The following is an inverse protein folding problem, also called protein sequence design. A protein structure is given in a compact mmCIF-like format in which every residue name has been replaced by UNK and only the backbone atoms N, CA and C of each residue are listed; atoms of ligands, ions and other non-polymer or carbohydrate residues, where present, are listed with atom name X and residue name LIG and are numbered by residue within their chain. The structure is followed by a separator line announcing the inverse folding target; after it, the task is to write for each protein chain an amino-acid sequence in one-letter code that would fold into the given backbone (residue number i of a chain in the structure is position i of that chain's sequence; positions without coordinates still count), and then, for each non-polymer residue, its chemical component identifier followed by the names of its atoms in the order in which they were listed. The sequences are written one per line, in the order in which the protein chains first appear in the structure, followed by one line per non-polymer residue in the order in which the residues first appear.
data_IF_181624151034
#
_entry.id   IF_181624151034
#
_cell.length_a   1.000
_cell.length_b   1.000
_cell.length_c   1.000
_cell.angle_alpha   90.00
_cell.angle_beta   90.00
_cell.angle_gamma   90.00
#
_symmetry.space_group_name_H-M   'P 1'
#
loop_
_entity.id
_entity.type
_entity.pdbx_description
1 polymer ?
#
# COMPACT_ATOMS: atom_id res chain seq x y z
N UNK A 1 -22.81 36.23 -1.34
CA UNK A 1 -22.44 35.64 -0.64
C UNK A 1 -21.89 33.72 -1.22
N UNK A 2 -21.46 33.34 -1.84
CA UNK A 2 -21.18 31.78 -2.21
C UNK A 2 -21.52 30.95 -0.98
N UNK A 3 -21.60 29.95 -0.46
CA UNK A 3 -21.62 29.39 0.06
C UNK A 3 -20.57 28.16 -0.62
N UNK A 4 -19.18 27.77 -0.28
CA UNK A 4 -18.57 26.65 -0.35
C UNK A 4 -18.55 25.69 0.09
N UNK A 5 -19.67 24.81 -0.30
CA UNK A 5 -19.98 23.60 0.23
C UNK A 5 -18.31 23.00 0.45
N UNK A 6 -17.97 22.49 1.62
CA UNK A 6 -16.83 21.88 2.31
C UNK A 6 -17.43 19.91 1.37
N UNK A 7 -16.61 20.16 0.35
CA UNK A 7 -16.65 18.51 0.43
C UNK A 7 -16.17 17.81 1.29
N UNK A 8 -17.08 16.96 1.12
CA UNK A 8 -17.16 15.79 2.36
C UNK A 8 -15.89 14.70 1.54
N UNK A 9 -14.66 14.71 2.12
CA UNK A 9 -13.52 13.99 1.70
C UNK A 9 -13.58 12.79 2.72
N UNK A 10 -14.59 11.75 1.79
CA UNK A 10 -14.40 10.71 1.64
C UNK A 10 -12.66 9.87 2.17
N UNK A 11 -12.76 9.41 3.34
CA UNK A 11 -11.67 8.90 3.91
C UNK A 11 -10.85 7.66 3.07
N UNK A 12 -12.23 6.82 2.61
CA UNK A 12 -11.46 5.83 2.07
C UNK A 12 -12.23 5.43 0.39
N UNK A 13 -11.43 5.18 -1.23
CA UNK A 13 -12.15 4.92 -1.95
C UNK A 13 -11.96 3.09 -2.13
N UNK A 14 -13.42 2.63 -2.07
CA UNK A 14 -13.85 1.29 -2.07
C UNK A 14 -13.05 0.82 -3.46
N UNK A 15 -12.23 0.73 -3.61
CA UNK A 15 -10.96 0.18 -4.84
C UNK A 15 -10.75 -1.14 -4.44
N UNK A 16 -10.55 -1.75 -5.07
CA UNK A 16 -9.86 -3.33 -4.67
C UNK A 16 -9.26 -3.97 -5.93
N UNK A 17 -8.22 -5.24 -6.10
CA UNK A 17 -7.68 -5.52 -6.74
C UNK A 17 -6.97 -4.86 -7.89
N UNK A 18 -6.44 -3.97 -7.94
CA UNK A 18 -5.71 -2.92 -9.00
C UNK A 18 -4.05 -3.21 -9.31
N UNK A 19 -3.14 -3.92 -8.09
CA UNK A 19 -2.26 -4.32 -7.75
C UNK A 19 -1.90 -5.58 -8.75
N UNK A 20 -2.74 -5.90 -9.36
CA UNK A 20 -2.54 -7.63 -10.04
C UNK A 20 -2.10 -8.80 -9.36
N UNK A 21 -2.20 -9.02 -8.19
CA UNK A 21 -1.55 -9.45 -7.48
C UNK A 21 -0.23 -9.39 -6.95
N UNK A 22 0.63 -7.86 -7.37
CA UNK A 22 1.92 -7.76 -7.00
C UNK A 22 1.79 -7.14 -5.62
N UNK A 23 2.63 -7.63 -4.72
CA UNK A 23 3.03 -6.24 -3.79
C UNK A 23 4.26 -5.27 -4.12
N UNK A 24 4.03 -4.84 -3.15
CA UNK A 24 5.47 -3.92 -3.69
C UNK A 24 6.78 -3.91 -3.40
N UNK A 25 8.17 -4.26 -4.18
CA UNK A 25 9.47 -4.71 -4.02
C UNK A 25 10.29 -3.45 -3.72
N UNK A 26 11.12 -3.90 -3.76
CA UNK A 26 12.56 -3.18 -3.44
C UNK A 26 12.65 -2.64 -4.70
N UNK A 27 13.23 -1.61 -4.98
CA UNK A 27 13.49 -0.50 -6.66
C UNK A 27 12.37 -0.37 -7.37
N UNK A 28 10.89 -0.93 -7.15
CA UNK A 28 10.00 -0.81 -7.56
C UNK A 28 9.37 0.42 -7.99
N UNK A 29 9.24 1.58 -6.46
CA UNK A 29 8.61 2.30 -6.65
C UNK A 29 9.82 3.26 -7.09
N UNK A 30 10.85 3.18 -6.52
CA UNK A 30 11.79 4.10 -7.34
C UNK A 30 11.87 4.17 -9.03
N UNK A 31 12.16 3.25 -9.68
CA UNK A 31 12.03 2.63 -11.19
C UNK A 31 10.81 3.62 -11.68
N UNK A 32 9.48 3.16 -10.75
CA UNK A 32 8.20 3.81 -11.60
C UNK A 32 8.21 5.44 -11.34
N UNK A 33 8.50 5.97 -10.13
CA UNK A 33 8.87 7.17 -9.87
C UNK A 33 9.69 7.69 -10.75
N UNK A 34 10.89 7.64 -11.33
CA UNK A 34 11.98 8.12 -12.21
C UNK A 34 11.48 7.86 -13.44
N UNK A 35 10.63 7.10 -13.93
CA UNK A 35 10.92 7.18 -15.22
C UNK A 35 9.31 8.39 -15.60
N UNK A 36 8.39 8.41 -15.11
CA UNK A 36 7.51 9.17 -15.12
C UNK A 36 7.77 10.65 -15.06
N UNK A 37 9.12 11.70 -14.21
CA UNK A 37 10.22 12.61 -15.04
C UNK A 37 10.44 12.29 -16.77
N UNK A 38 10.74 11.40 -17.54
CA UNK A 38 10.80 11.58 -18.55
C UNK A 38 9.79 11.37 -19.33
N UNK A 39 8.77 10.52 -19.23
CA UNK A 39 7.71 10.36 -19.99
C UNK A 39 6.33 10.20 -19.01
N UNK A 40 5.38 11.22 -18.65
CA UNK A 40 4.63 11.40 -18.20
C UNK A 40 3.51 10.33 -18.43
N UNK A 41 3.55 10.15 -19.40
CA UNK A 41 2.44 8.88 -20.38
C UNK A 41 2.88 7.20 -20.32
N UNK A 42 4.23 7.02 -19.97
CA UNK A 42 4.86 5.31 -19.18
C UNK A 42 3.88 4.07 -18.91
N UNK A 43 2.76 4.67 -18.11
CA UNK A 43 1.82 3.61 -17.58
C UNK A 43 1.11 3.10 -18.65
N UNK A 44 0.76 3.89 -19.66
CA UNK A 44 -0.05 3.88 -20.74
C UNK A 44 0.13 3.49 -21.99
N UNK A 45 1.51 3.53 -22.23
CA UNK A 45 1.97 3.11 -23.67
C UNK A 45 2.24 1.87 -23.37
N UNK A 46 2.05 1.21 -25.44
CA UNK A 46 2.19 0.04 -25.31
C UNK A 46 3.54 -1.01 -25.41
N UNK A 47 4.82 -0.04 -24.57
CA UNK A 47 6.02 -0.09 -24.67
C UNK A 47 6.46 -0.36 -23.24
N UNK A 48 5.64 0.29 -22.56
CA UNK A 48 5.99 0.32 -20.80
C UNK A 48 6.67 -1.14 -19.92
N UNK A 49 6.08 -2.13 -20.97
CA UNK A 49 6.68 -3.44 -20.30
C UNK A 49 8.28 -3.00 -20.40
N UNK A 50 8.82 -3.07 -21.88
CA UNK A 50 10.11 -3.14 -21.88
C UNK A 50 10.74 -2.01 -21.58
N UNK A 51 10.45 -0.77 -21.37
CA UNK A 51 10.94 0.25 -20.55
C UNK A 51 10.92 0.42 -19.38
N UNK A 52 9.78 -0.19 -18.60
CA UNK A 52 10.23 -0.45 -17.21
C UNK A 52 10.75 -1.61 -17.02
N UNK A 53 11.43 -2.55 -18.29
CA UNK A 53 12.11 -3.76 -17.71
C UNK A 53 11.17 -4.94 -16.55
N UNK A 54 9.91 -4.76 -16.89
CA UNK A 54 8.72 -5.58 -16.15
C UNK A 54 7.67 -6.16 -16.92
N UNK A 55 6.71 -7.22 -16.60
CA UNK A 55 5.96 -7.48 -17.54
C UNK A 55 4.40 -6.97 -17.44
N UNK A 56 3.93 -6.88 -18.22
CA UNK A 56 2.61 -5.86 -18.21
C UNK A 56 1.50 -5.81 -17.34
N UNK A 57 1.49 -7.11 -16.65
CA UNK A 57 1.04 -6.92 -15.52
C UNK A 57 1.66 -5.86 -14.35
N UNK A 58 2.82 -6.24 -13.79
CA UNK A 58 3.78 -5.67 -13.35
C UNK A 58 3.96 -4.12 -12.86
N UNK A 59 4.13 -3.65 -14.42
CA UNK A 59 3.20 -2.08 -14.95
C UNK A 59 2.13 -1.52 -14.47
N UNK A 60 1.09 -2.25 -14.51
CA UNK A 60 0.19 -1.95 -13.77
C UNK A 60 -0.26 -1.79 -12.22
N UNK A 61 0.52 -2.88 -11.74
CA UNK A 61 0.79 -3.06 -10.51
C UNK A 61 1.86 -1.84 -9.58
N UNK A 62 3.05 -1.49 -10.49
CA UNK A 62 3.41 -0.53 -10.22
C UNK A 62 2.86 0.59 -10.26
N UNK A 63 1.81 1.05 -11.39
CA UNK A 63 1.39 2.65 -11.38
C UNK A 63 0.38 2.68 -10.09
N UNK A 64 -0.26 1.55 -9.42
CA UNK A 64 -1.53 1.44 -8.78
C UNK A 64 -0.66 1.69 -7.38
N UNK A 65 0.72 1.13 -7.32
CA UNK A 65 1.59 1.37 -6.02
C UNK A 65 2.10 2.56 -5.93
N UNK A 66 2.64 3.31 -7.09
CA UNK A 66 3.19 4.82 -6.87
C UNK A 66 2.04 5.86 -6.56
N UNK A 67 0.67 5.59 -6.94
CA UNK A 67 -0.42 6.31 -6.80
C UNK A 67 -0.83 6.07 -5.60
N UNK A 68 -0.93 4.95 -4.78
CA UNK A 68 -1.52 4.14 -3.60
C UNK A 68 -0.91 5.11 -2.20
N UNK A 69 0.66 4.88 -2.12
CA UNK A 69 1.10 5.39 -1.75
C UNK A 69 1.88 7.35 -1.95
N UNK A 70 0.98 8.04 -2.59
CA UNK A 70 1.11 9.22 -3.25
C UNK A 70 2.16 9.24 -3.68
N UNK A 71 3.19 8.94 -4.56
CA UNK A 71 4.40 9.42 -4.96
C UNK A 71 4.01 10.06 -6.24
N UNK A 72 3.02 9.51 -7.16
CA UNK A 72 2.73 9.80 -8.41
C UNK A 72 0.83 10.45 -7.90
N UNK A 73 0.84 11.76 -8.87
CA UNK A 73 -0.88 11.62 -8.78
C UNK A 73 -1.14 12.07 -10.43
N UNK A 74 -2.01 11.38 -10.45
CA UNK A 74 -2.82 11.33 -12.23
C UNK A 74 -4.03 12.44 -12.42
N UNK A 75 -3.92 13.07 -13.76
CA UNK A 75 -5.33 13.50 -13.76
C UNK A 75 -6.27 13.07 -14.29
N UNK A 76 -7.56 13.33 -12.91
CA UNK A 76 -8.54 12.15 -12.98
C UNK A 76 -9.92 12.93 -13.62
N UNK A 77 -9.47 13.62 -14.26
CA UNK A 77 -10.42 14.30 -15.70
C UNK A 77 -10.20 13.08 -16.94
N UNK A 78 -9.03 13.09 -17.19
CA UNK A 78 -8.49 11.64 -17.97
C UNK A 78 -8.77 10.38 -17.78
N UNK A 79 -9.23 9.99 -19.20
CA UNK A 79 -9.82 8.60 -19.29
C UNK A 79 -8.59 7.52 -18.47
N UNK A 80 -8.76 6.29 -17.87
CA UNK A 80 -7.40 5.95 -17.70
C UNK A 80 -6.64 5.03 -18.49
N UNK A 81 -6.94 4.81 -19.61
CA UNK A 81 -5.81 4.54 -21.07
C UNK A 81 -5.53 5.94 -21.64
N UNK A 82 -5.42 7.07 -20.85
CA UNK A 82 -5.26 8.26 -21.58
C UNK A 82 -4.15 9.62 -20.53
N UNK A 83 -4.41 8.80 -19.47
CA UNK A 83 -3.93 9.60 -18.32
C UNK A 83 -2.64 9.62 -18.08
N UNK A 84 -1.84 10.81 -18.07
CA UNK A 84 -0.53 10.92 -17.58
C UNK A 84 -0.26 10.95 -16.05
N UNK A 85 0.87 10.74 -15.45
CA UNK A 85 1.04 10.72 -14.02
C UNK A 85 1.86 11.68 -13.92
N UNK A 86 2.32 12.28 -12.78
CA UNK A 86 3.13 12.99 -12.37
C UNK A 86 3.80 13.34 -11.41
N UNK A 87 5.09 13.53 -10.77
CA UNK A 87 5.49 12.99 -9.71
C UNK A 87 5.06 14.10 -8.36
N UNK A 88 4.60 13.92 -7.62
CA UNK A 88 4.17 14.33 -6.39
C UNK A 88 5.30 15.28 -5.50
N UNK A 89 5.06 16.41 -5.04
CA UNK A 89 5.85 16.96 -4.36
C UNK A 89 6.47 16.01 -2.76
N UNK A 90 5.92 14.97 -2.08
CA UNK A 90 5.94 14.03 -1.09
C UNK A 90 7.18 12.69 -1.94
N UNK A 91 6.58 12.53 -3.09
CA UNK A 91 7.42 11.98 -3.73
C UNK A 91 8.99 12.19 -4.08
N UNK A 92 8.89 13.45 -4.65
CA UNK A 92 10.52 13.87 -4.73
C UNK A 92 11.33 14.67 -3.39
N UNK A 93 10.68 14.65 -2.35
CA UNK A 93 10.89 14.60 -0.95
C UNK A 93 11.96 13.19 -0.90
N UNK A 94 10.40 12.64 -0.62
CA UNK A 94 11.15 11.05 -0.22
C UNK A 94 12.16 10.47 -1.33
N UNK A 95 11.63 10.65 -2.61
CA UNK A 95 12.67 9.80 -3.37
C UNK A 95 13.78 10.47 -3.95
N UNK A 96 13.82 11.93 -3.49
CA UNK A 96 14.97 12.21 -4.22
C UNK A 96 16.12 12.93 -3.42
N UNK A 97 15.36 13.20 -2.32
CA UNK A 97 16.12 14.01 -1.39
C UNK A 97 16.52 13.31 -0.15
N UNK A 98 15.47 12.33 0.58
CA UNK A 98 15.60 11.74 1.55
C UNK A 98 16.18 10.11 1.85
N UNK A 99 15.32 9.52 0.89
CA UNK A 99 15.88 8.21 0.64
C UNK A 99 15.39 7.68 -0.64
N UNK A 100 16.60 7.96 -1.07
CA UNK A 100 15.98 7.36 -2.69
C UNK A 100 15.75 5.84 -2.96
N UNK A 101 16.36 5.18 -1.94
CA UNK A 101 16.11 3.83 -2.20
C UNK A 101 15.10 2.64 -1.51
N UNK A 102 14.77 3.44 -0.39
CA UNK A 102 13.99 2.98 1.28
C UNK A 102 14.81 1.94 1.43
N UNK A 103 16.03 2.53 2.38
CA UNK A 103 16.75 1.54 2.36
C UNK A 103 16.33 2.00 4.03
N UNK A 104 16.16 2.74 4.87
CA UNK A 104 15.62 3.65 6.01
C UNK A 104 14.34 2.79 6.47
N UNK A 105 13.92 2.12 7.15
CA UNK A 105 12.72 1.49 7.89
C UNK A 105 11.72 2.63 8.39
N UNK A 106 12.48 4.02 8.84
CA UNK A 106 11.66 4.81 8.72
C UNK A 106 10.51 5.65 7.38
N UNK A 107 11.27 5.38 6.27
CA UNK A 107 10.82 5.19 5.02
C UNK A 107 9.59 4.64 4.57
N UNK A 108 9.67 3.43 5.33
CA UNK A 108 8.62 2.44 4.91
C UNK A 108 7.57 3.04 6.15
N UNK A 109 7.57 3.58 7.07
CA UNK A 109 7.00 3.44 8.36
C UNK A 109 6.14 4.85 7.43
N UNK A 110 6.70 5.61 7.08
CA UNK A 110 5.97 7.06 6.39
C UNK A 110 5.47 6.34 4.75
N UNK A 111 5.65 5.49 4.06
CA UNK A 111 4.80 4.89 3.27
C UNK A 111 3.45 4.29 3.66
N UNK A 112 3.89 3.55 4.55
CA UNK A 112 2.48 2.97 5.16
C UNK A 112 1.69 3.81 5.94
N UNK A 113 2.24 4.89 6.41
CA UNK A 113 1.33 6.22 6.74
C UNK A 113 0.26 6.39 5.62
N UNK A 114 1.65 6.95 4.50
CA UNK A 114 0.89 7.43 3.73
C UNK A 114 -0.21 7.31 2.89
N UNK A 115 0.02 5.26 2.15
CA UNK A 115 -0.92 4.76 2.07
C UNK A 115 -2.49 4.46 2.68
N UNK A 116 -2.66 4.82 4.17
CA UNK A 116 -3.75 4.97 4.51
C UNK A 116 -4.13 6.25 4.53
N UNK A 117 -3.37 7.32 4.77
CA UNK A 117 -3.63 8.69 4.74
C UNK A 117 -4.65 9.09 3.58
N UNK A 118 -5.89 9.82 3.93
CA UNK A 118 -6.80 9.69 3.27
C UNK A 118 -6.75 10.78 2.24
N UNK A 119 -7.79 11.11 1.12
CA UNK A 119 -8.08 9.92 0.97
C UNK A 119 -7.34 8.07 0.32
N UNK A 120 -7.82 7.09 0.92
CA UNK A 120 -7.27 6.05 0.53
C UNK A 120 -7.50 5.18 -0.36
N UNK A 121 -6.82 4.77 -1.56
CA UNK A 121 -6.84 4.02 -2.34
C UNK A 121 -6.66 2.32 -2.56
N UNK A 122 -6.55 2.05 -1.16
CA UNK A 122 -6.80 0.49 -0.81
C UNK A 122 -7.44 0.48 0.53
N UNK A 123 -8.38 0.25 0.05
CA UNK A 123 -9.40 0.05 0.94
C UNK A 123 -9.50 -1.42 2.00
N UNK A 124 -9.18 -2.70 1.03
CA UNK A 124 -8.42 -3.32 2.17
C UNK A 124 -7.24 -3.18 3.28
N UNK A 125 -6.15 -2.48 2.96
CA UNK A 125 -5.18 -2.08 4.22
C UNK A 125 -5.80 -1.20 5.34
N UNK A 126 -7.11 -0.30 4.12
CA UNK A 126 -7.36 0.73 5.42
C UNK A 126 -8.47 0.26 6.82
N UNK A 127 -9.37 -0.80 6.05
CA UNK A 127 -9.70 -2.04 6.97
C UNK A 127 -8.97 -2.46 7.78
N UNK A 128 -7.97 -3.39 7.15
CA UNK A 128 -7.53 -4.03 8.36
C UNK A 128 -6.53 -3.57 9.49
N UNK A 129 -6.14 -2.02 9.09
CA UNK A 129 -5.28 -0.99 10.26
C UNK A 129 -5.99 -0.57 10.93
N UNK A 130 -7.49 -0.35 10.38
CA UNK A 130 -8.29 0.71 11.14
C UNK A 130 -9.08 0.14 11.55
N UNK A 131 -9.83 -0.93 10.99
CA UNK A 131 -11.09 -1.69 11.36
C UNK A 131 -11.08 -2.54 12.19
N UNK A 132 -10.35 -3.62 11.26
CA UNK A 132 -10.25 -5.01 11.81
C UNK A 132 -10.13 -4.83 13.12
N UNK A 133 -10.83 -6.08 14.05
CA UNK A 133 -10.91 -6.72 15.40
C UNK A 133 -9.59 -8.06 16.23
N UNK A 134 -9.52 -8.32 14.76
CA UNK A 134 -8.75 -9.71 15.36
C UNK A 134 -7.50 -9.78 15.63
N UNK A 135 -6.94 -9.62 16.93
CA UNK A 135 -5.79 -9.87 17.16
C UNK A 135 -5.14 -10.69 16.81
N UNK A 136 -5.51 -11.85 16.59
CA UNK A 136 -4.86 -13.41 15.99
C UNK A 136 -5.78 -14.10 15.30
N UNK A 137 -5.82 -14.36 14.10
CA UNK A 137 -6.73 -14.54 12.73
C UNK A 137 -6.22 -15.53 11.72
N UNK A 138 -7.04 -15.53 10.91
CA UNK A 138 -6.97 -16.32 9.42
C UNK A 138 -7.10 -15.44 8.20
N UNK A 139 -6.73 -15.81 7.17
CA UNK A 139 -6.57 -15.28 5.72
C UNK A 139 -8.24 -15.38 5.55
N UNK A 140 -9.03 -16.67 6.07
CA UNK A 140 -10.66 -16.45 5.71
C UNK A 140 -11.18 -15.64 7.14
N UNK A 141 -10.96 -15.52 8.05
CA UNK A 141 -11.44 -14.44 9.10
C UNK A 141 -11.19 -12.67 8.43
N UNK A 142 -10.07 -12.86 8.46
CA UNK A 142 -10.14 -10.90 7.68
C UNK A 142 -10.72 -11.41 6.08
N UNK A 143 -10.44 -12.30 5.50
CA UNK A 143 -11.95 -12.17 4.08
C UNK A 143 -13.46 -11.92 4.81
N UNK A 144 -13.77 -12.23 5.58
CA UNK A 144 -14.90 -12.48 6.04
C UNK A 144 -15.64 -10.98 6.67
N UNK A 145 -14.44 -10.61 7.14
CA UNK A 145 -14.41 -9.08 8.25
C UNK A 145 -14.38 -8.18 6.76
N UNK A 146 -13.62 -8.27 5.95
CA UNK A 146 -13.85 -7.15 4.87
C UNK A 146 -15.05 -7.35 4.24
N UNK A 147 -15.51 -8.75 3.44
CA UNK A 147 -16.62 -8.64 3.15
C UNK A 147 -17.96 -7.78 3.80
N UNK A 148 -18.19 -8.36 5.21
CA UNK A 148 -19.10 -7.04 6.11
C UNK A 148 -18.91 -5.86 6.02
N UNK A 149 -17.21 -5.70 6.06
CA UNK A 149 -16.83 -3.99 5.90
C UNK A 149 -17.41 -3.23 4.36
N UNK A 150 -17.12 -3.93 3.38
CA UNK A 150 -17.24 -3.51 1.73
C UNK A 150 -19.18 -3.79 1.72
N UNK A 151 -19.67 -4.84 2.53
CA UNK A 151 -21.73 -4.83 2.44
C UNK A 151 -22.08 -3.49 2.86
N UNK A 152 -21.04 -2.69 3.57
CA UNK A 152 -21.66 -1.59 3.97
C UNK A 152 -21.92 -0.74 2.84
N UNK A 153 -21.27 -0.78 1.70
CA UNK A 153 -21.59 0.20 0.34
C UNK A 153 -22.46 -0.09 -0.43
N UNK A 154 -23.02 1.04 -0.97
CA UNK A 154 -23.76 0.61 -2.36
C UNK A 154 -22.96 -0.28 -3.48
N UNK A 155 -21.88 -0.25 -3.55
CA UNK A 155 -21.23 -1.24 -4.21
C UNK A 155 -20.77 -2.48 -4.24
N UNK A 156 -21.24 -3.42 -5.48
CA UNK A 156 -20.37 -5.16 -5.20
C UNK A 156 -19.51 -5.07 -5.46
N UNK A 157 -18.62 -5.97 -5.39
CA UNK A 157 -17.54 -6.11 -5.34
C UNK A 157 -17.64 -7.85 -5.27
N UNK A 158 -16.79 -8.11 -6.20
CA UNK A 158 -16.35 -9.69 -6.65
C UNK A 158 -15.65 -10.40 -5.28
N UNK A 159 -16.39 -11.29 -4.64
CA UNK A 159 -15.49 -11.95 -3.35
C UNK A 159 -13.93 -12.47 -3.88
N UNK A 160 -13.61 -12.68 -5.49
CA UNK A 160 -12.40 -12.71 -5.59
C UNK A 160 -11.31 -11.91 -6.12
N UNK A 161 -11.94 -10.80 -6.01
CA UNK A 161 -10.72 -9.11 -6.28
C UNK A 161 -10.57 -9.09 -4.63
N UNK A 162 -11.64 -9.33 -3.33
CA UNK A 162 -11.32 -9.13 -2.16
C UNK A 162 -10.73 -10.21 -1.22
N UNK A 163 -10.67 -11.44 -2.50
CA UNK A 163 -9.40 -12.37 -1.57
C UNK A 163 -7.72 -12.19 -2.55
N UNK A 164 -7.94 -11.72 -3.28
CA UNK A 164 -6.36 -11.05 -4.09
C UNK A 164 -6.09 -9.86 -3.29
N UNK A 165 -7.06 -9.15 -2.78
CA UNK A 165 -6.25 -8.00 -1.91
C UNK A 165 -5.54 -8.46 -0.51
N UNK A 166 -6.62 -9.58 0.05
CA UNK A 166 -6.35 -9.87 1.60
C UNK A 166 -4.65 -10.75 1.29
N UNK A 167 -4.85 -11.77 -0.06
CA UNK A 167 -3.71 -12.59 -0.18
C UNK A 167 -2.15 -11.19 -0.36
N UNK A 168 -2.34 -10.15 -1.11
CA UNK A 168 -1.82 -9.21 -1.45
C UNK A 168 -1.05 -8.66 -0.09
N UNK A 169 -2.09 -7.78 0.73
CA UNK A 169 -2.17 -7.22 2.03
C UNK A 169 -1.23 -8.53 2.60
N UNK A 170 -1.28 -9.92 2.81
CA UNK A 170 -0.38 -10.74 3.53
C UNK A 170 1.09 -11.18 3.16
N UNK A 171 1.32 -11.22 1.46
CA UNK A 171 2.86 -11.17 1.17
C UNK A 171 3.01 -9.85 1.40
N UNK A 172 2.55 -8.67 1.56
CA UNK A 172 2.82 -7.25 1.98
C UNK A 172 4.03 -7.30 3.46
N UNK A 173 3.35 -7.62 4.15
CA UNK A 173 3.53 -7.39 5.31
C UNK A 173 4.10 -8.88 6.08
N UNK A 174 3.88 -9.89 5.30
CA UNK A 174 4.48 -10.97 6.48
C UNK A 174 5.34 -12.00 5.91
N UNK A 175 6.43 -12.15 5.77
CA UNK A 175 7.38 -12.52 6.16
C UNK A 175 7.29 -13.93 5.30
N UNK A 176 8.14 -14.21 4.09
CA UNK A 176 7.27 -15.56 3.50
C UNK A 176 8.63 -16.64 3.59
N UNK A 177 7.64 -18.00 4.18
CA UNK A 177 8.98 -19.27 4.10
C UNK A 177 9.51 -20.19 3.09
N UNK A 178 10.43 -19.68 2.42
CA UNK A 178 11.07 -19.88 1.33
C UNK A 178 10.88 -21.05 0.56
N UNK A 179 9.56 -21.45 1.30
CA UNK A 179 9.55 -23.07 0.24
C UNK A 179 9.34 -23.39 -1.10
N UNK A 180 8.32 -22.67 -1.50
CA UNK A 180 7.26 -23.44 -2.62
C UNK A 180 6.88 -22.03 -3.57
N UNK A 181 7.87 -21.42 -3.66
CA UNK A 181 6.90 -20.74 -4.56
C UNK A 181 8.04 -19.77 -6.02
N UNK A 182 7.65 -19.62 -6.93
CA UNK A 182 8.36 -19.29 -7.96
C UNK A 182 9.05 -17.62 -7.62
N UNK A 183 10.64 -17.67 -8.43
CA UNK A 183 11.67 -17.14 -7.51
C UNK A 183 10.91 -15.45 -7.81
N UNK A 184 10.98 -15.29 -8.64
CA UNK A 184 10.19 -13.83 -8.84
C UNK A 184 8.89 -13.84 -8.21
N UNK A 185 8.59 -14.99 -7.59
CA UNK A 185 7.29 -14.21 -6.65
C UNK A 185 7.79 -14.76 -4.69
N UNK A 186 8.96 -14.90 -4.58
CA UNK A 186 9.42 -15.31 -3.69
C UNK A 186 10.21 -14.24 -3.13
N UNK A 187 10.26 -13.16 -4.11
CA UNK A 187 10.92 -11.72 -2.98
C UNK A 187 10.13 -11.33 -2.27
N UNK A 188 10.60 -11.00 -1.23
CA UNK A 188 9.75 -10.58 0.12
C UNK A 188 9.32 -8.88 -0.29
N UNK A 189 8.26 -8.11 0.36
CA UNK A 189 8.29 -6.80 0.26
C UNK A 189 9.36 -6.30 1.16
N UNK A 190 9.86 -4.84 1.16
CA UNK A 190 10.33 -4.26 1.70
C UNK A 190 9.73 -4.40 3.29
N UNK A 191 8.35 -4.11 3.27
CA UNK A 191 6.89 -3.70 4.07
C UNK A 191 7.17 -5.01 5.58
N UNK A 192 7.60 -6.22 5.19
CA UNK A 192 7.92 -6.70 5.92
C UNK A 192 8.47 -6.58 7.30
N UNK A 193 9.63 -5.25 7.07
CA UNK A 193 10.74 -5.55 8.17
C UNK A 193 9.68 -4.36 9.36
N UNK A 194 8.44 -3.64 8.83
CA UNK A 194 7.64 -3.73 9.77
C UNK A 194 7.09 -4.17 11.15
N UNK A 195 7.33 -5.49 10.78
CA UNK A 195 6.50 -6.34 11.76
C UNK A 195 5.27 -6.25 12.08
N UNK A 196 4.73 -5.51 11.24
CA UNK A 196 3.15 -4.80 11.46
C UNK A 196 2.08 -6.34 11.64
N UNK A 197 2.43 -7.35 10.51
CA UNK A 197 1.15 -8.71 10.78
C UNK A 197 2.51 -9.61 10.94
N UNK A 198 2.49 -10.86 12.03
CA UNK A 198 3.41 -12.10 12.23
C UNK A 198 2.87 -13.32 11.74
N UNK A 199 3.54 -14.33 11.68
CA UNK A 199 3.07 -15.22 11.40
C UNK A 199 2.77 -16.29 13.04
N UNK A 200 1.53 -16.62 13.48
CA UNK A 200 1.87 -17.45 14.74
C UNK A 200 1.97 -19.27 14.54
N UNK A 201 3.81 -18.83 15.02
CA UNK A 201 4.45 -20.29 15.23
C UNK A 201 4.50 -20.93 13.81
N UNK A 202 5.41 -21.71 13.86
CA UNK A 202 5.86 -23.01 12.76
C UNK A 202 5.00 -24.62 12.70
N UNK A 203 3.52 -24.17 12.42
CA UNK A 203 2.43 -24.87 12.51
C UNK A 203 1.93 -26.01 11.60
N UNK A 204 2.02 -27.39 11.43
CA UNK A 204 1.56 -28.35 10.44
C UNK A 204 0.09 -28.00 10.55
N UNK A 205 -0.64 -26.99 11.06
CA UNK A 205 -1.47 -26.68 10.87
C UNK A 205 -2.65 -26.60 9.36
N UNK A 206 -3.58 -27.03 9.36
CA UNK A 206 -3.82 -27.08 7.70
C UNK A 206 -4.48 -25.17 7.42
N UNK A 207 -4.42 -24.30 8.36
CA UNK A 207 -4.72 -22.85 8.09
C UNK A 207 -3.43 -21.69 8.85
N UNK A 208 -2.94 -21.20 8.19
CA UNK A 208 -1.99 -20.20 8.41
C UNK A 208 -2.62 -19.40 9.77
N UNK A 209 -2.15 -19.23 10.73
CA UNK A 209 -2.24 -18.14 11.55
C UNK A 209 -1.69 -16.87 11.62
N UNK A 210 -2.58 -15.54 11.96
CA UNK A 210 -1.64 -14.20 11.76
C UNK A 210 -1.85 -13.67 13.11
N UNK A 211 -0.73 -12.84 13.64
CA UNK A 211 -1.02 -11.83 14.83
C UNK A 211 -0.66 -10.46 14.01
N UNK A 212 -2.30 -9.04 14.14
CA UNK A 212 -1.91 -7.74 13.66
C UNK A 212 -1.19 -7.26 15.20
N UNK A 213 0.09 -7.25 14.66
CA UNK A 213 0.97 -6.49 16.13
C UNK A 213 0.53 -4.86 16.16
N UNK A 214 0.21 -4.23 15.23
CA UNK A 214 -0.65 -2.80 14.80
C UNK A 214 -1.80 -2.46 16.03
N UNK A 215 -2.08 -3.48 16.55
CA UNK A 215 -3.56 -3.50 17.65
C UNK A 215 -3.11 -3.44 19.12
N UNK A 216 -1.82 -4.16 19.10
CA UNK A 216 -1.64 -4.68 20.16
C UNK A 216 -1.67 -3.48 21.11
N UNK A 217 -1.84 -3.20 22.74
CA UNK A 217 -1.91 -2.45 23.26
C UNK A 217 -0.37 -2.12 23.94
N UNK A 218 0.37 -2.87 23.53
CA UNK A 218 2.33 -2.72 23.94
C UNK A 218 2.40 -1.63 22.60
N UNK A 219 1.81 -2.26 21.41
CA UNK A 219 2.48 -1.36 19.67
C UNK A 219 1.85 0.21 20.40
N UNK A 220 0.61 0.04 20.36
CA UNK A 220 0.09 1.88 20.60
C UNK A 220 0.69 2.65 22.06
N UNK A 221 1.48 2.23 23.06
CA UNK A 221 2.07 2.51 23.94
C UNK A 221 3.32 3.34 23.17
N UNK A 222 3.93 2.17 22.79
CA UNK A 222 5.49 2.41 21.76
C UNK A 222 5.20 3.52 20.93
N UNK A 223 4.15 3.17 20.02
CA UNK A 223 3.93 4.19 19.18
C UNK A 223 3.54 5.60 19.79
N UNK A 224 2.97 5.57 20.61
CA UNK A 224 2.85 7.65 21.15
C UNK A 224 3.74 7.61 21.71
N UNK A 225 4.38 6.69 22.55
CA UNK A 225 5.39 7.07 23.26
C UNK A 225 6.94 7.74 21.98
N UNK A 226 7.33 6.59 21.30
CA UNK A 226 8.29 6.74 20.07
C UNK A 226 7.78 8.02 19.01
N UNK A 227 6.57 8.39 19.12
CA UNK A 227 6.18 9.41 18.02
C UNK A 227 6.32 10.92 19.10
N UNK A 228 6.51 10.60 20.16
CA UNK A 228 6.75 11.82 21.46
C UNK A 228 8.05 12.13 21.05
N UNK A 229 9.10 11.31 21.28
CA UNK A 229 10.64 11.06 20.67
C UNK A 229 11.20 11.52 19.66
N UNK A 230 10.17 10.45 18.52
CA UNK A 230 10.36 11.29 16.64
C UNK A 230 9.83 12.37 16.24
N UNK A 231 9.40 13.57 17.18
CA UNK A 231 9.31 14.77 16.23
C UNK A 231 10.51 14.55 15.73
N UNK A 232 9.81 14.79 13.92
CA UNK A 232 10.47 14.97 13.17
C UNK A 232 11.67 16.71 13.67
N UNK A 233 12.83 16.81 13.22
CA UNK A 233 13.42 17.97 13.25
C UNK A 233 13.00 19.21 13.26
N UNK A 234 12.83 19.90 13.55
CA UNK A 234 12.70 21.02 13.65
C UNK A 234 12.40 21.79 12.42
N UNK A 235 13.41 21.65 11.64
CA UNK A 235 13.33 21.57 10.09
C UNK A 235 11.74 20.95 9.47
N UNK A 236 10.73 20.45 10.35
CA UNK A 236 9.13 20.53 9.60
C UNK A 236 8.18 21.46 10.00
N UNK A 237 8.54 22.05 10.82
CA UNK A 237 7.75 23.59 11.52
C UNK A 237 7.60 24.78 10.31
N UNK A 238 6.72 24.65 9.39
CA UNK A 238 7.40 25.70 8.22
C UNK A 238 5.65 26.29 8.66
N UNK A 239 5.95 27.64 8.83
CA UNK A 239 4.54 28.36 8.72
C UNK A 239 3.74 29.00 7.70
#
# INVERSE_FOLDING_TARGET
MSQSKSSDITPVNLTFARHETFHPRYGWLKKGFDQVKNNEAIFVQPDAPVELGVGKNMVRSLRYWCRAFKLLEEDDKASSRSRTATQTGFGQKLLTEWDAFLENPASLWLLHWYLLKPTCDAATWYYTFNHFRGIEFTDADLLEGLQSYQAQSEKTVAKNSLKKDVNCLLRMYVEQTAKKTPLEDSIDSPFTELGLIQRVGESNLQRQRYFLIYQSPQFRRARDRQWLKAQPPAVFRLK
#
